data_IF_584096472341
#
_entry.id   IF_584096472341
#
_cell.length_a   1.000
_cell.length_b   1.000
_cell.length_c   1.000
_cell.angle_alpha   90.00
_cell.angle_beta   90.00
_cell.angle_gamma   90.00
#
_symmetry.space_group_name_H-M   'P 1'
#
loop_
_entity.id
_entity.type
_entity.pdbx_description
1 polymer ?
#
# COMPACT_ATOMS: atom_id res chain seq x y z
N UNK A 1 38.45 -21.20 16.01
CA UNK A 1 38.98 -20.61 15.15
C UNK A 1 37.42 -20.89 13.65
N UNK A 2 37.13 -20.07 13.22
CA UNK A 2 35.61 -20.07 12.44
C UNK A 2 35.68 -18.03 12.23
N UNK A 3 36.08 -18.08 11.49
CA UNK A 3 36.59 -16.89 10.90
C UNK A 3 34.97 -16.05 9.71
N UNK A 4 34.38 -15.22 10.56
CA UNK A 4 33.39 -14.17 9.66
C UNK A 4 33.24 -13.41 8.91
N UNK A 5 33.51 -13.50 7.33
CA UNK A 5 33.49 -12.49 6.55
C UNK A 5 32.87 -10.87 7.12
N UNK A 6 33.75 -10.08 7.20
CA UNK A 6 33.34 -8.79 7.30
C UNK A 6 33.11 -7.81 6.53
N UNK A 7 31.85 -8.17 6.19
CA UNK A 7 30.96 -6.90 5.26
C UNK A 7 31.70 -5.35 5.26
N UNK A 8 31.63 -4.66 4.19
CA UNK A 8 31.88 -3.41 4.43
C UNK A 8 30.80 -2.62 4.49
N UNK A 9 30.00 -1.78 4.97
CA UNK A 9 28.71 -1.58 5.05
C UNK A 9 29.03 -0.01 4.27
N UNK A 10 28.65 -0.51 2.63
CA UNK A 10 28.68 1.43 1.99
C UNK A 10 27.56 2.38 2.53
N UNK A 11 28.14 3.24 2.51
CA UNK A 11 27.54 4.26 3.15
C UNK A 11 26.55 5.15 2.22
N UNK A 12 25.47 5.14 3.16
CA UNK A 12 24.09 5.92 2.47
C UNK A 12 24.70 7.66 2.20
N UNK A 13 25.22 7.77 0.94
CA UNK A 13 24.83 9.45 0.19
C UNK A 13 23.08 10.00 0.73
N UNK A 14 23.42 11.26 1.90
CA UNK A 14 22.23 11.67 1.50
C UNK A 14 22.25 12.68 0.09
N UNK A 15 21.49 12.23 -0.98
CA UNK A 15 21.02 13.09 -2.44
C UNK A 15 20.26 13.83 -2.19
N UNK A 16 20.57 15.02 -2.57
CA UNK A 16 19.71 16.36 -2.43
C UNK A 16 18.34 15.96 -3.13
N UNK A 17 17.29 16.83 -2.70
CA UNK A 17 15.94 17.20 -3.24
C UNK A 17 16.36 18.29 -4.81
N UNK A 18 16.53 18.57 -5.62
CA UNK A 18 16.73 19.07 -7.11
C UNK A 18 14.72 18.89 -7.68
N UNK A 19 14.55 19.73 -6.92
CA UNK A 19 13.11 20.30 -8.03
C UNK A 19 12.91 20.51 -9.31
N UNK A 20 13.13 19.62 -10.05
CA UNK A 20 13.33 19.57 -11.64
C UNK A 20 12.22 19.10 -12.01
N UNK A 21 10.73 19.79 -12.04
CA UNK A 21 9.53 20.06 -12.29
C UNK A 21 9.21 21.23 -13.92
N UNK A 22 10.46 21.00 -14.95
CA UNK A 22 10.40 21.21 -16.10
C UNK A 22 11.43 20.48 -17.38
N UNK A 23 10.44 19.73 -18.41
CA UNK A 23 10.71 19.00 -19.24
C UNK A 23 10.83 17.51 -19.14
N UNK A 24 10.50 16.95 -18.23
CA UNK A 24 9.68 15.20 -18.79
C UNK A 24 9.36 15.42 -19.54
N UNK A 25 9.86 15.29 -20.71
CA UNK A 25 9.35 14.99 -22.49
C UNK A 25 7.91 14.36 -22.51
N UNK A 26 7.29 14.53 -22.81
CA UNK A 26 5.40 14.15 -23.40
C UNK A 26 5.99 13.11 -24.05
N UNK A 27 7.17 12.25 -23.73
CA UNK A 27 7.24 10.80 -24.13
C UNK A 27 6.13 10.26 -23.15
N UNK A 28 5.00 10.21 -24.03
CA UNK A 28 3.62 9.45 -22.84
C UNK A 28 4.01 8.25 -22.23
N UNK A 29 3.45 8.01 -21.00
CA UNK A 29 3.57 7.04 -20.22
C UNK A 29 3.06 5.63 -20.63
N UNK A 30 3.03 5.49 -22.11
CA UNK A 30 2.34 4.42 -22.74
C UNK A 30 2.29 2.95 -21.90
N UNK A 31 3.84 2.51 -21.10
CA UNK A 31 3.92 1.70 -20.29
C UNK A 31 2.59 1.49 -19.42
N UNK A 32 2.33 2.98 -18.33
CA UNK A 32 1.58 3.36 -17.26
C UNK A 32 0.13 3.06 -17.99
N UNK A 33 0.33 3.65 -19.58
CA UNK A 33 -1.28 3.31 -19.54
C UNK A 33 -1.56 2.10 -19.87
N UNK A 34 -0.92 0.87 -20.26
CA UNK A 34 -0.62 0.10 -20.58
C UNK A 34 -1.38 -0.68 -19.52
N UNK A 35 -0.65 -0.94 -18.82
CA UNK A 35 -0.57 -1.43 -17.53
C UNK A 35 -2.23 -0.98 -16.89
N UNK A 36 -2.36 0.48 -16.68
CA UNK A 36 -3.72 0.73 -15.85
C UNK A 36 -4.90 0.06 -16.67
N UNK A 37 -4.93 -0.17 -18.24
CA UNK A 37 -6.05 -0.66 -18.78
C UNK A 37 -5.96 -1.89 -18.90
N UNK A 38 -5.02 -3.13 -18.50
CA UNK A 38 -4.98 -3.97 -18.21
C UNK A 38 -5.11 -4.40 -16.79
N UNK A 39 -5.27 -3.81 -15.73
CA UNK A 39 -5.77 -3.69 -14.54
C UNK A 39 -7.15 -3.39 -14.10
N UNK A 40 -7.89 -2.53 -15.59
CA UNK A 40 -9.06 -2.42 -15.61
C UNK A 40 -9.72 -3.53 -16.29
N UNK A 41 -9.52 -3.79 -17.47
CA UNK A 41 -9.93 -5.23 -17.74
C UNK A 41 -9.83 -6.35 -17.19
N UNK A 42 -8.78 -6.81 -16.43
CA UNK A 42 -8.47 -8.00 -15.17
C UNK A 42 -8.99 -7.82 -14.19
N UNK A 43 -9.54 -6.71 -13.59
CA UNK A 43 -10.12 -6.48 -12.47
C UNK A 43 -9.36 -6.67 -11.77
N UNK A 44 -8.14 -6.67 -11.23
CA UNK A 44 -7.03 -7.15 -10.02
C UNK A 44 -5.61 -6.63 -10.38
N UNK A 45 -5.11 -6.53 -9.93
CA UNK A 45 -3.89 -6.14 -9.71
C UNK A 45 -2.58 -6.88 -10.49
N UNK A 46 -2.14 -6.40 -11.38
CA UNK A 46 -1.32 -6.85 -12.08
C UNK A 46 0.18 -6.98 -11.33
N UNK A 47 0.69 -8.53 -11.88
CA UNK A 47 2.00 -9.09 -11.08
C UNK A 47 3.09 -8.32 -12.28
N UNK A 48 3.89 -8.75 -12.10
CA UNK A 48 5.31 -8.40 -13.15
C UNK A 48 5.57 -10.14 -13.74
N UNK A 49 4.66 -10.68 -13.88
CA UNK A 49 4.25 -11.59 -14.70
C UNK A 49 3.45 -11.98 -15.68
N UNK A 50 2.59 -10.67 -15.33
CA UNK A 50 1.62 -10.52 -16.55
C UNK A 50 1.82 -9.65 -17.84
N UNK A 51 2.84 -9.10 -17.44
CA UNK A 51 3.48 -8.74 -18.75
C UNK A 51 5.27 -8.80 -18.89
N UNK A 52 5.30 -9.36 -19.98
CA UNK A 52 6.88 -9.56 -19.99
C UNK A 52 7.22 -8.62 -21.02
N UNK A 53 8.37 -7.65 -20.87
CA UNK A 53 8.77 -7.33 -22.08
C UNK A 53 10.20 -7.43 -22.31
N UNK A 54 10.81 -8.02 -23.73
CA UNK A 54 11.46 -8.62 -24.27
C UNK A 54 12.20 -7.65 -25.21
N UNK A 55 13.57 -7.74 -24.83
CA UNK A 55 13.98 -6.57 -25.92
C UNK A 55 15.30 -7.39 -26.78
N UNK A 56 15.58 -7.05 -27.53
CA UNK A 56 16.45 -7.76 -28.89
C UNK A 56 16.92 -6.49 -29.30
N UNK A 57 18.33 -6.51 -29.43
CA UNK A 57 19.37 -5.69 -29.89
C UNK A 57 19.76 -6.36 -31.34
N UNK A 58 19.39 -5.63 -32.64
CA UNK A 58 19.18 -5.67 -33.90
C UNK A 58 20.26 -4.56 -34.65
N UNK A 59 21.33 -5.15 -35.12
CA UNK A 59 22.35 -3.60 -35.88
C UNK A 59 22.63 -2.33 -35.55
N UNK A 60 22.46 -2.21 -34.32
CA UNK A 60 22.82 -0.89 -33.11
C UNK A 60 21.15 -0.30 -33.01
N UNK A 61 20.48 -0.96 -33.68
CA UNK A 61 19.08 -0.46 -32.73
C UNK A 61 18.16 -1.66 -31.63
N UNK A 62 17.52 -1.20 -31.05
CA UNK A 62 16.52 -1.85 -30.02
C UNK A 62 15.20 -2.02 -30.54
N UNK A 63 15.14 -3.13 -30.82
CA UNK A 63 13.56 -3.71 -30.56
C UNK A 63 12.90 -4.54 -29.38
N UNK A 64 11.97 -3.35 -29.40
CA UNK A 64 11.15 -4.47 -27.86
C UNK A 64 9.67 -5.16 -28.23
N UNK A 65 9.22 -6.62 -27.58
CA UNK A 65 8.32 -6.87 -27.32
C UNK A 65 7.49 -6.84 -26.68
N UNK A 66 6.28 -6.93 -26.30
CA UNK A 66 5.56 -6.75 -25.08
C UNK A 66 4.18 -8.08 -24.93
N UNK A 67 4.90 -9.29 -24.04
CA UNK A 67 4.04 -10.59 -24.16
C UNK A 67 2.80 -10.16 -23.35
N UNK A 68 1.59 -10.15 -22.96
CA UNK A 68 0.69 -9.93 -22.17
C UNK A 68 -0.41 -11.43 -21.80
N UNK A 69 0.57 -12.18 -20.67
CA UNK A 69 -0.17 -13.43 -20.45
C UNK A 69 -1.59 -13.35 -19.33
N UNK A 70 -2.22 -11.75 -19.21
CA UNK A 70 -3.19 -11.68 -18.58
C UNK A 70 -4.65 -11.60 -19.57
N UNK A 71 -4.84 -11.21 -20.52
CA UNK A 71 -5.43 -11.77 -21.49
C UNK A 71 -5.43 -12.77 -22.70
N UNK A 72 -4.97 -13.08 -23.34
CA UNK A 72 -4.33 -14.09 -24.62
C UNK A 72 -3.31 -14.92 -25.07
N UNK A 73 -2.41 -14.28 -23.91
CA UNK A 73 -0.69 -14.59 -24.21
C UNK A 73 -0.45 -13.47 -25.34
N UNK A 74 -1.11 -12.37 -26.05
CA UNK A 74 -1.11 -11.82 -27.10
C UNK A 74 1.00 -10.92 -26.95
N UNK A 75 1.32 -10.86 -27.90
CA UNK A 75 2.71 -10.58 -28.31
C UNK A 75 3.07 -9.10 -29.29
N UNK A 76 3.37 -7.93 -28.92
CA UNK A 76 3.09 -6.68 -29.71
C UNK A 76 4.92 -6.79 -29.71
N UNK A 77 5.43 -6.58 -30.71
CA UNK A 77 6.33 -6.05 -31.30
C UNK A 77 6.49 -4.81 -31.36
N UNK A 78 7.13 -3.78 -31.15
CA UNK A 78 7.39 -2.08 -31.18
C UNK A 78 8.28 -2.05 -33.01
N UNK A 79 8.36 -0.74 -32.77
CA UNK A 79 9.49 -0.35 -33.75
C UNK A 79 10.63 0.07 -33.04
N UNK A 80 11.61 -0.29 -34.26
CA UNK A 80 13.27 -0.52 -34.00
C UNK A 80 13.58 1.24 -33.76
N UNK A 81 13.96 1.38 -32.47
CA UNK A 81 14.45 2.34 -31.48
C UNK A 81 16.02 2.71 -31.52
N UNK A 82 16.18 3.54 -31.35
CA UNK A 82 18.10 4.12 -30.95
C UNK A 82 18.20 3.66 -29.39
N UNK A 83 17.13 3.81 -28.48
CA UNK A 83 17.23 3.20 -27.31
C UNK A 83 16.10 2.19 -26.74
N UNK A 84 16.09 1.50 -25.79
CA UNK A 84 16.04 0.40 -25.21
C UNK A 84 14.18 1.17 -24.74
N UNK A 85 14.55 2.07 -23.86
CA UNK A 85 13.31 2.91 -23.35
C UNK A 85 12.22 2.86 -24.33
N UNK A 86 12.76 3.49 -25.42
CA UNK A 86 12.03 4.36 -26.45
C UNK A 86 11.25 3.24 -26.75
N UNK A 87 12.16 1.80 -27.36
CA UNK A 87 11.80 0.29 -27.66
C UNK A 87 10.65 -0.29 -27.31
N UNK A 88 10.27 0.02 -25.53
CA UNK A 88 9.58 -0.62 -24.62
C UNK A 88 8.07 0.52 -24.84
N UNK A 89 8.17 1.52 -24.85
CA UNK A 89 7.42 2.42 -25.58
C UNK A 89 6.28 2.62 -26.46
N UNK A 90 7.27 1.84 -28.08
CA UNK A 90 6.79 1.45 -29.30
C UNK A 90 5.93 0.28 -28.75
N UNK A 91 6.52 -0.64 -28.66
CA UNK A 91 6.05 -1.82 -28.61
C UNK A 91 4.31 -1.23 -27.07
N UNK A 92 4.31 -1.10 -26.73
CA UNK A 92 2.97 -0.66 -25.63
C UNK A 92 2.41 0.13 -26.37
N UNK A 93 2.72 1.08 -26.78
CA UNK A 93 1.71 1.55 -28.10
C UNK A 93 0.97 1.16 -29.08
N UNK A 94 2.10 0.19 -29.97
CA UNK A 94 1.31 -0.90 -30.62
C UNK A 94 0.43 -1.62 -29.86
N UNK A 95 0.34 -2.19 -28.70
CA UNK A 95 -0.34 -2.88 -28.02
C UNK A 95 -1.81 -1.76 -27.44
N UNK A 96 -1.51 -0.44 -26.59
CA UNK A 96 -2.55 -0.06 -26.68
C UNK A 96 -3.51 0.40 -27.74
N UNK A 97 -2.96 0.54 -28.85
CA UNK A 97 -4.16 0.62 -30.46
C UNK A 97 -5.09 -0.53 -30.44
N UNK A 98 -3.92 -1.82 -30.59
CA UNK A 98 -4.88 -2.83 -30.64
C UNK A 98 -6.40 -3.12 -29.53
N UNK A 99 -6.04 -2.51 -28.33
CA UNK A 99 -7.25 -2.59 -27.27
C UNK A 99 -8.03 -1.23 -27.30
N UNK A 100 -7.41 -0.49 -28.43
CA UNK A 100 -8.31 0.99 -28.94
C UNK A 100 -9.77 0.28 -29.15
N UNK A 101 -10.31 -0.64 -29.35
CA UNK A 101 -11.98 -1.18 -29.36
C UNK A 101 -12.57 -1.22 -28.42
N UNK A 102 -11.72 -1.96 -27.67
CA UNK A 102 -11.89 -2.67 -26.00
C UNK A 102 -12.18 -1.49 -25.41
N UNK A 103 -11.11 -0.39 -25.44
CA UNK A 103 -11.37 1.16 -24.44
C UNK A 103 -12.94 1.39 -24.83
N UNK A 104 -12.83 1.74 -26.38
CA UNK A 104 -14.15 2.25 -26.31
C UNK A 104 -15.21 1.24 -26.14
N UNK A 105 -15.34 0.29 -26.31
CA UNK A 105 -16.63 -0.84 -25.59
C UNK A 105 -17.00 -0.31 -24.27
N UNK A 106 -15.70 0.06 -23.42
CA UNK A 106 -15.18 -0.42 -22.03
C UNK A 106 -16.29 0.91 -21.50
N UNK A 107 -17.58 0.96 -20.48
CA UNK A 107 -17.71 2.51 -20.12
C UNK A 107 -17.48 3.25 -19.62
N UNK A 108 -17.02 4.66 -19.87
CA UNK A 108 -15.86 5.11 -18.49
C UNK A 108 -16.62 4.89 -17.54
N UNK A 109 -15.94 4.16 -16.60
CA UNK A 109 -15.99 3.87 -14.86
C UNK A 109 -16.12 5.23 -14.39
N UNK A 110 -17.35 5.62 -14.07
CA UNK A 110 -17.30 6.87 -13.17
C UNK A 110 -15.95 6.57 -12.36
N UNK A 111 -15.04 8.41 -12.20
CA UNK A 111 -14.09 8.40 -11.33
C UNK A 111 -14.85 7.87 -9.76
N UNK A 112 -14.69 6.92 -8.51
CA UNK A 112 -14.94 6.74 -8.03
C UNK A 112 -14.53 7.52 -6.91
N UNK A 113 -14.80 8.53 -6.11
CA UNK A 113 -14.97 9.70 -5.75
C UNK A 113 -13.88 9.03 -4.57
N UNK A 114 -11.95 9.30 -5.41
CA UNK A 114 -10.67 9.03 -4.99
C UNK A 114 -11.23 9.79 -3.21
N UNK A 115 -11.71 9.07 -2.49
CA UNK A 115 -11.68 9.25 -1.08
C UNK A 115 -10.72 9.95 -0.70
N UNK A 116 -10.59 11.43 -0.76
CA UNK A 116 -9.73 12.19 -0.23
C UNK A 116 -8.94 11.52 0.78
N UNK A 117 -8.08 10.40 0.67
CA UNK A 117 -7.28 10.27 2.24
C UNK A 117 -6.60 11.69 2.03
N UNK A 118 -7.44 12.63 2.85
CA UNK A 118 -7.57 13.48 3.45
C UNK A 118 -6.37 13.43 4.67
N UNK A 119 -4.89 13.82 4.41
CA UNK A 119 -4.19 14.11 5.29
C UNK A 119 -5.09 14.97 6.35
N UNK A 120 -6.24 14.62 7.11
CA UNK A 120 -6.32 15.16 7.62
C UNK A 120 -5.41 14.90 9.61
N UNK A 121 -4.59 16.02 9.28
CA UNK A 121 -3.63 16.38 10.31
C UNK A 121 -5.51 16.55 11.05
N UNK A 122 -5.47 16.18 12.32
CA UNK A 122 -6.72 16.92 12.90
C UNK A 122 -6.46 18.35 13.38
N UNK A 123 -7.49 19.12 12.82
CA UNK A 123 -7.38 20.25 13.36
C UNK A 123 -7.13 20.61 15.16
N UNK A 124 -6.32 21.26 15.29
CA UNK A 124 -5.85 21.84 17.01
C UNK A 124 -7.21 22.66 16.90
N UNK A 125 -8.73 22.58 17.59
CA UNK A 125 -9.34 23.18 18.01
C UNK A 125 -10.32 22.42 18.74
N UNK A 126 -9.92 22.53 20.06
CA UNK A 126 -10.57 23.45 21.52
C UNK A 126 -12.15 23.55 21.10
N UNK A 127 -12.83 22.66 21.87
CA UNK A 127 -14.03 22.57 22.29
C UNK A 127 -14.48 21.49 22.80
N UNK A 128 -14.42 21.35 24.18
CA UNK A 128 -14.55 20.39 25.05
C UNK A 128 -15.78 19.30 25.18
N UNK A 129 -15.75 17.67 24.99
CA UNK A 129 -16.26 16.84 25.74
C UNK A 129 -16.60 17.21 27.08
N UNK A 130 -17.12 17.73 27.63
CA UNK A 130 -17.73 17.24 29.38
C UNK A 130 -18.01 16.19 29.64
N UNK A 131 -17.08 15.72 30.27
CA UNK A 131 -16.54 14.18 30.96
C UNK A 131 -17.89 13.20 30.96
N UNK A 132 -17.19 12.21 30.24
CA UNK A 132 -16.65 10.80 30.95
C UNK A 132 -15.63 10.82 30.47
N UNK A 133 -14.52 10.73 32.10
CA UNK A 133 -13.12 9.90 31.93
C UNK A 133 -13.25 8.69 31.20
N UNK A 134 -13.36 8.42 30.24
CA UNK A 134 -13.35 7.28 29.48
C UNK A 134 -11.65 6.95 29.52
N UNK A 135 -11.41 6.17 30.58
CA UNK A 135 -10.20 5.68 31.45
C UNK A 135 -10.10 4.50 30.08
N UNK A 136 -10.94 3.61 29.49
CA UNK A 136 -10.66 3.08 28.39
C UNK A 136 -10.14 3.24 26.81
N UNK A 137 -10.83 4.75 26.64
CA UNK A 137 -10.34 5.17 25.69
C UNK A 137 -9.30 5.27 25.36
N UNK A 138 -8.21 5.55 26.28
CA UNK A 138 -7.53 6.55 26.56
C UNK A 138 -6.16 5.17 26.42
N UNK A 139 -6.44 3.91 27.19
CA UNK A 139 -5.81 2.91 27.27
C UNK A 139 -5.70 2.34 25.87
N UNK A 140 -6.85 2.38 25.29
CA UNK A 140 -6.69 1.71 24.06
C UNK A 140 -5.62 2.79 23.04
N UNK A 141 -6.13 4.38 22.96
CA UNK A 141 -4.94 4.92 21.87
C UNK A 141 -3.64 4.66 22.91
N UNK A 142 -3.46 4.38 23.46
CA UNK A 142 -1.28 4.22 24.65
C UNK A 142 -1.46 2.91 23.94
N UNK A 143 -2.11 2.43 23.70
CA UNK A 143 -1.87 0.59 23.54
C UNK A 143 -1.85 0.61 21.57
N UNK A 144 -2.77 1.05 20.97
CA UNK A 144 -2.10 1.37 19.62
C UNK A 144 -0.98 2.06 19.36
N UNK A 145 -0.64 3.30 20.13
CA UNK A 145 0.51 3.94 20.04
C UNK A 145 2.00 2.98 20.01
N UNK A 146 1.80 2.11 21.48
CA UNK A 146 2.96 1.21 21.82
C UNK A 146 2.79 -0.04 20.98
N UNK A 147 2.21 -0.48 20.50
CA UNK A 147 2.44 -1.57 19.79
C UNK A 147 2.40 -1.84 18.06
N UNK A 148 2.01 -0.07 17.76
CA UNK A 148 2.08 0.57 16.47
C UNK A 148 1.96 -0.46 15.24
N UNK A 149 0.33 -0.98 15.65
CA UNK A 149 -0.47 -1.79 14.87
C UNK A 149 -2.01 -1.33 15.13
N UNK A 150 -2.81 -2.14 14.21
CA UNK A 150 -4.15 -1.85 14.55
C UNK A 150 -4.61 -3.10 15.71
N UNK A 151 -5.00 -2.26 17.06
CA UNK A 151 -4.99 -3.23 17.87
C UNK A 151 -6.72 -3.94 17.42
N UNK A 152 -7.08 -5.23 18.13
CA UNK A 152 -8.22 -6.07 17.75
C UNK A 152 -8.98 -5.98 19.10
N UNK A 153 -9.77 -6.84 19.19
CA UNK A 153 -10.57 -7.19 20.56
C UNK A 153 -10.22 -7.97 21.41
N UNK A 154 -8.97 -9.01 20.03
CA UNK A 154 -8.39 -10.01 21.61
C UNK A 154 -7.37 -9.36 21.90
N UNK A 155 -7.03 -8.24 22.01
CA UNK A 155 -5.76 -8.08 22.50
C UNK A 155 -6.02 -7.09 23.94
N UNK A 156 -7.04 -7.01 24.18
CA UNK A 156 -7.31 -6.40 25.92
C UNK A 156 -9.32 -7.27 26.32
N UNK A 157 -8.47 -8.18 27.19
CA UNK A 157 -9.78 -8.75 27.65
C UNK A 157 -10.52 -8.00 29.04
N UNK A 158 -11.43 -8.02 28.91
CA UNK A 158 -12.48 -7.32 30.22
C UNK A 158 -13.08 -8.41 31.12
N UNK A 159 -12.60 -9.07 31.93
CA UNK A 159 -13.36 -10.62 33.05
C UNK A 159 -13.75 -9.50 34.51
N UNK A 160 -15.26 -9.68 34.13
CA UNK A 160 -15.98 -8.92 35.55
C UNK A 160 -16.26 -10.27 36.28
N UNK A 161 -16.04 -10.57 37.44
CA UNK A 161 -15.77 -11.68 38.54
C UNK A 161 -16.84 -10.92 39.80
N UNK A 162 -17.68 -11.63 40.44
CA UNK A 162 -18.67 -11.63 41.59
C UNK A 162 -17.44 -12.58 42.58
N UNK A 163 -17.17 -10.99 43.49
CA UNK A 163 -16.83 -11.47 44.83
C UNK A 163 -17.98 -12.27 45.87
N UNK A 164 -17.41 -13.02 46.30
CA UNK A 164 -18.37 -13.84 47.17
C UNK A 164 -18.93 -12.78 48.34
N UNK A 165 -18.30 -11.39 48.54
CA UNK A 165 -18.72 -10.22 49.43
C UNK A 165 -19.63 -9.63 48.93
N UNK A 166 -20.25 -9.89 47.72
CA UNK A 166 -21.27 -9.25 47.28
C UNK A 166 -21.60 -8.20 45.97
N UNK A 167 -19.59 -8.04 46.22
CA UNK A 167 -19.24 -6.83 45.35
C UNK A 167 -18.89 -7.34 43.59
N UNK A 168 -18.45 -6.54 42.54
CA UNK A 168 -17.95 -7.12 41.31
C UNK A 168 -16.70 -6.33 41.50
N UNK A 169 -15.85 -7.41 40.77
CA UNK A 169 -14.61 -6.73 40.53
C UNK A 169 -14.08 -6.82 39.35
N UNK A 170 -13.45 -6.17 38.13
CA UNK A 170 -13.31 -5.98 37.36
C UNK A 170 -11.21 -6.23 36.67
N UNK A 171 -11.41 -7.11 35.87
CA UNK A 171 -9.48 -7.41 35.26
C UNK A 171 -9.61 -7.40 34.22
N UNK A 172 -8.69 -6.78 33.86
CA UNK A 172 -8.26 -6.12 32.78
C UNK A 172 -6.83 -7.36 32.25
N UNK A 173 -6.90 -7.95 30.98
CA UNK A 173 -5.99 -8.48 30.53
C UNK A 173 -5.11 -7.87 29.27
N UNK A 174 -4.12 -7.87 29.28
CA UNK A 174 -3.86 -6.80 27.98
C UNK A 174 -2.32 -7.54 27.50
N UNK A 175 -2.92 -8.82 26.54
CA UNK A 175 -2.33 -9.49 25.73
C UNK A 175 -1.32 -8.68 25.11
N UNK A 176 -1.32 -7.79 24.44
CA UNK A 176 -0.57 -7.13 23.91
C UNK A 176 1.14 -6.89 24.24
N UNK A 177 0.77 -6.65 25.86
CA UNK A 177 1.78 -6.17 26.39
C UNK A 177 2.47 -7.60 27.55
N UNK A 178 2.75 -8.85 26.71
CA UNK A 178 3.14 -9.99 27.53
C UNK A 178 1.82 -10.67 28.76
N UNK A 179 0.36 -10.36 28.17
CA UNK A 179 -0.18 -10.91 29.11
C UNK A 179 -0.53 -10.07 30.34
N UNK A 180 -0.43 -9.22 30.40
CA UNK A 180 -0.15 -8.29 31.85
C UNK A 180 -1.23 -8.20 32.68
N UNK A 181 -2.14 -8.63 33.66
CA UNK A 181 -3.33 -8.51 34.13
C UNK A 181 -3.62 -7.73 35.17
N UNK A 182 -4.44 -6.39 35.23
CA UNK A 182 -4.62 -5.57 35.87
C UNK A 182 -5.97 -5.74 36.67
N UNK A 183 -6.31 -6.16 38.09
CA UNK A 183 -7.19 -6.21 39.18
C UNK A 183 -7.84 -4.42 39.63
N UNK A 184 -8.95 -4.34 38.34
CA UNK A 184 -9.75 -3.23 39.57
C UNK A 184 -10.35 -3.41 40.76
N UNK A 185 -10.73 -2.04 41.39
CA UNK A 185 -11.14 -2.06 42.99
C UNK A 185 -12.30 -2.55 42.76
N UNK A 186 -12.72 -3.61 44.06
CA UNK A 186 -14.25 -4.27 44.19
C UNK A 186 -14.75 -3.16 44.55
N UNK A 187 -16.25 -2.98 43.42
CA UNK A 187 -17.11 -2.06 43.82
C UNK A 187 -17.93 -2.58 44.74
N UNK A 188 -18.14 -2.82 45.46
CA UNK A 188 -19.64 -3.32 46.36
C UNK A 188 -21.12 -2.39 45.68
N UNK A 189 -21.59 -2.46 45.20
CA UNK A 189 -22.50 -2.11 44.24
C UNK A 189 -24.21 -1.96 45.76
N UNK A 190 -23.94 -0.76 46.49
CA UNK A 190 -25.39 -0.62 47.13
C UNK A 190 -26.42 -0.61 46.51
#
# INVERSE_FOLDING_TARGET
FGSSPFWPRSGVTAGGKTSGSSRRTAMADFKTQLAQLLQKMTGRSLKREDVVYTTVANGGRFQASVKLVCTTGAEYAGELCANTKEAHQSAAAFALGDFAPEIAAAPPKAPKPRRERAAAKPPSAQLAPMAVPMSKTELAQKLQAYCKRSMTRADVVYETAKTPDGGFQSTVKLMAVGGVEFAGEVSTGE
#
